data_IF_337288747140
#
_entry.id   IF_337288747140
#
_cell.length_a   1.000
_cell.length_b   1.000
_cell.length_c   1.000
_cell.angle_alpha   90.00
_cell.angle_beta   90.00
_cell.angle_gamma   90.00
#
_symmetry.space_group_name_H-M   'P 1'
#
loop_
_entity.id
_entity.type
_entity.pdbx_description
1 polymer ?
#
# COMPACT_ATOMS: atom_id res chain seq x y z
N UNK A 1 -7.77 11.88 -31.88
CA UNK A 1 -6.45 11.91 -30.53
C UNK A 1 -5.85 11.65 -29.32
N UNK A 2 -4.74 10.66 -30.36
CA UNK A 2 -4.18 9.84 -28.67
C UNK A 2 -3.85 10.69 -27.59
N UNK A 3 -4.64 10.82 -26.72
CA UNK A 3 -4.61 11.81 -25.38
C UNK A 3 -3.36 10.77 -24.38
N UNK A 4 -2.48 11.32 -23.96
CA UNK A 4 -1.45 10.82 -23.41
C UNK A 4 -2.04 10.25 -22.09
N UNK A 5 -2.05 9.43 -21.64
CA UNK A 5 -2.96 8.78 -20.05
C UNK A 5 -1.64 9.00 -19.12
N UNK A 6 -1.99 10.51 -18.64
CA UNK A 6 -0.97 11.11 -17.69
C UNK A 6 -1.08 10.61 -16.64
N UNK A 7 -2.52 10.40 -16.26
CA UNK A 7 -3.18 9.86 -14.68
C UNK A 7 -2.69 9.01 -14.65
N UNK A 8 -2.54 7.54 -15.58
CA UNK A 8 -1.83 6.37 -15.01
C UNK A 8 -0.35 6.67 -14.65
N UNK A 9 -0.05 7.26 -15.61
CA UNK A 9 1.87 7.43 -15.06
C UNK A 9 1.78 7.90 -13.60
N UNK A 10 1.11 9.08 -13.95
CA UNK A 10 0.96 9.59 -11.82
C UNK A 10 1.17 8.21 -11.29
N UNK A 11 -0.11 8.01 -11.19
CA UNK A 11 -0.39 6.44 -10.41
C UNK A 11 0.77 5.72 -9.88
N UNK A 12 0.83 5.21 -11.15
CA UNK A 12 1.77 4.23 -11.69
C UNK A 12 3.37 4.45 -10.72
N UNK A 13 3.65 5.40 -11.25
CA UNK A 13 4.74 5.90 -10.35
C UNK A 13 4.66 6.05 -8.79
N UNK A 14 3.34 7.09 -8.06
CA UNK A 14 3.65 6.65 -6.62
C UNK A 14 3.13 5.13 -6.18
N UNK A 15 2.60 4.17 -6.91
CA UNK A 15 2.25 3.06 -6.65
C UNK A 15 3.46 2.19 -6.55
N UNK A 16 4.66 2.53 -7.27
CA UNK A 16 5.96 2.08 -7.68
C UNK A 16 6.88 2.66 -6.35
N UNK A 17 6.80 3.69 -5.73
CA UNK A 17 7.57 3.77 -4.77
C UNK A 17 6.94 3.55 -3.45
N UNK A 18 5.74 3.34 -3.00
CA UNK A 18 5.18 2.41 -2.37
C UNK A 18 5.38 1.39 -1.95
N UNK A 19 5.20 0.74 -3.71
CA UNK A 19 5.75 -0.88 -3.39
C UNK A 19 7.18 -1.14 -3.38
N UNK A 20 8.19 -0.34 -3.67
CA UNK A 20 9.30 -0.64 -3.30
C UNK A 20 9.59 -0.37 -1.93
N UNK A 21 9.24 0.32 -1.30
CA UNK A 21 9.16 0.69 0.38
C UNK A 21 9.34 -0.51 1.25
N UNK A 22 7.68 -1.31 0.34
CA UNK A 22 7.32 -2.41 1.28
C UNK A 22 7.95 -3.82 0.64
N UNK A 23 8.77 -3.68 -0.04
CA UNK A 23 10.02 -4.64 -0.75
C UNK A 23 10.64 -4.51 -0.14
N UNK A 24 11.77 -3.70 0.65
CA UNK A 24 12.81 -3.43 0.96
C UNK A 24 12.12 -3.66 2.61
N UNK A 25 10.99 -3.47 3.03
CA UNK A 25 11.13 -3.93 4.20
C UNK A 25 10.11 -5.40 4.32
N UNK A 26 10.29 -6.18 3.63
CA UNK A 26 10.36 -7.77 3.21
C UNK A 26 11.73 -8.54 3.59
N UNK A 27 12.38 -7.60 2.80
CA UNK A 27 14.09 -7.85 2.64
C UNK A 27 15.24 -8.00 3.70
N UNK A 28 14.56 -6.67 4.44
CA UNK A 28 15.57 -6.18 5.56
C UNK A 28 15.29 -7.72 6.83
N UNK A 29 16.04 -7.67 7.54
CA UNK A 29 16.35 -8.78 8.60
C UNK A 29 14.93 -8.66 9.65
N UNK A 30 13.85 -9.59 10.35
CA UNK A 30 13.55 -9.50 11.49
C UNK A 30 14.27 -8.85 12.69
N UNK A 31 14.22 -7.51 12.85
CA UNK A 31 15.44 -7.64 14.84
C UNK A 31 14.49 -8.32 15.78
N UNK A 32 15.91 -8.61 16.31
CA UNK A 32 15.31 -9.81 17.47
C UNK A 32 15.16 -8.42 18.48
N UNK A 33 14.03 -8.75 19.72
CA UNK A 33 13.36 -8.78 20.42
C UNK A 33 14.83 -7.47 21.93
N UNK A 34 15.92 -8.28 21.89
CA UNK A 34 16.97 -7.47 22.34
C UNK A 34 17.46 -6.43 21.69
N UNK A 35 17.92 -6.33 20.33
CA UNK A 35 18.20 -5.23 19.55
C UNK A 35 17.17 -3.98 19.50
N UNK A 36 15.94 -4.53 19.49
CA UNK A 36 15.32 -3.76 19.57
C UNK A 36 14.91 -3.16 21.12
N UNK A 37 15.20 -3.79 22.23
CA UNK A 37 14.93 -3.26 23.57
C UNK A 37 16.29 -2.48 23.87
N UNK A 38 17.69 -2.60 23.47
CA UNK A 38 18.83 -1.84 23.90
C UNK A 38 18.62 -0.53 22.41
N UNK A 39 18.17 -0.33 21.56
CA UNK A 39 17.61 0.90 20.74
C UNK A 39 16.95 1.93 21.44
N UNK A 40 15.93 1.04 21.85
CA UNK A 40 14.98 2.11 22.69
C UNK A 40 15.82 2.17 24.23
N UNK A 41 16.32 1.40 25.40
CA UNK A 41 17.25 1.82 26.38
C UNK A 41 17.59 2.97 26.38
N UNK A 42 18.70 3.08 25.20
CA UNK A 42 19.69 4.38 25.54
C UNK A 42 18.94 6.14 25.40
N UNK A 43 17.42 5.51 24.96
CA UNK A 43 16.95 7.16 24.82
C UNK A 43 17.01 7.82 26.33
N UNK A 44 16.96 7.13 27.41
CA UNK A 44 16.79 7.25 28.54
C UNK A 44 15.49 7.89 29.56
N UNK A 45 14.25 8.40 27.92
CA UNK A 45 13.18 8.82 28.42
C UNK A 45 11.99 7.95 28.63
N UNK A 46 12.40 6.59 28.59
CA UNK A 46 11.07 5.69 28.94
C UNK A 46 11.23 4.89 30.03
N UNK A 47 10.07 4.38 30.60
CA UNK A 47 9.75 3.40 31.74
C UNK A 47 10.36 2.15 31.42
N UNK A 48 10.44 1.06 32.08
CA UNK A 48 10.97 0.15 31.60
C UNK A 48 9.81 -0.80 31.07
N UNK A 49 8.45 -0.37 31.97
CA UNK A 49 7.41 -0.84 31.12
C UNK A 49 7.02 -0.78 29.47
N UNK A 50 6.90 0.51 29.49
CA UNK A 50 7.39 1.85 27.92
C UNK A 50 8.25 1.11 26.51
N UNK A 51 9.38 0.79 27.53
CA UNK A 51 10.35 -0.50 26.57
C UNK A 51 9.77 -1.81 26.42
N UNK A 52 9.57 -2.91 27.06
CA UNK A 52 8.90 -3.58 27.08
C UNK A 52 7.67 -3.75 26.19
N UNK A 53 7.02 -2.63 26.42
CA UNK A 53 5.40 -2.46 25.78
C UNK A 53 5.51 -2.24 23.46
N UNK A 54 6.67 -1.08 23.54
CA UNK A 54 7.07 -0.44 22.39
C UNK A 54 7.85 -2.15 21.77
N UNK A 55 8.64 -2.66 22.37
CA UNK A 55 9.55 -3.92 22.13
C UNK A 55 8.42 -4.74 21.34
N UNK A 56 7.43 -5.07 22.36
CA UNK A 56 6.68 -6.03 22.09
C UNK A 56 5.57 -5.79 21.20
N UNK A 57 5.27 -4.24 20.68
CA UNK A 57 4.28 -4.04 19.51
C UNK A 57 4.94 -4.07 18.29
N UNK A 58 6.92 -3.60 18.23
CA UNK A 58 6.85 -3.39 17.36
C UNK A 58 7.40 -4.93 16.94
N UNK A 59 8.09 -5.54 17.92
CA UNK A 59 8.39 -7.04 17.14
C UNK A 59 7.29 -8.02 16.45
N UNK A 60 5.93 -7.66 17.12
CA UNK A 60 4.75 -8.47 16.82
C UNK A 60 4.42 -7.95 15.05
N UNK A 61 4.49 -6.46 15.41
CA UNK A 61 3.91 -5.52 13.90
C UNK A 61 4.82 -6.23 12.47
N UNK A 62 6.43 -6.31 13.05
CA UNK A 62 7.21 -6.33 12.38
C UNK A 62 7.14 -7.84 11.67
N UNK A 63 7.06 -8.56 12.67
CA UNK A 63 6.83 -10.31 12.77
C UNK A 63 5.60 -10.40 11.36
N UNK A 64 4.59 -9.81 11.80
CA UNK A 64 2.92 -9.96 10.83
C UNK A 64 3.49 -9.32 9.59
N UNK A 65 4.32 -8.46 9.24
CA UNK A 65 4.56 -7.91 7.93
C UNK A 65 5.47 -8.77 7.19
N UNK A 66 6.36 -10.19 7.96
CA UNK A 66 7.25 -10.89 7.29
C UNK A 66 6.40 -12.66 7.06
N UNK A 67 4.93 -12.12 7.49
CA UNK A 67 4.36 -13.27 6.94
C UNK A 67 4.19 -13.87 5.97
N UNK A 68 3.98 -15.03 5.43
CA UNK A 68 4.15 -15.98 3.91
C UNK A 68 2.51 -15.03 3.40
N UNK A 69 1.73 -14.80 4.00
CA UNK A 69 0.52 -14.11 3.65
C UNK A 69 0.96 -12.57 2.70
N UNK A 70 1.32 -11.78 3.91
CA UNK A 70 1.74 -10.43 3.70
C UNK A 70 3.01 -10.69 2.37
N UNK A 71 3.96 -11.22 2.42
CA UNK A 71 5.22 -11.04 1.44
C UNK A 71 4.34 -11.43 0.34
N UNK A 72 3.52 -12.41 -0.11
CA UNK A 72 2.96 -13.09 -0.97
C UNK A 72 1.91 -11.53 -1.59
N UNK A 73 1.16 -11.26 -1.06
CA UNK A 73 0.77 -9.62 -1.33
C UNK A 73 1.77 -8.69 -2.04
N UNK A 74 2.39 -8.17 -1.29
CA UNK A 74 3.81 -7.28 -1.64
C UNK A 74 4.13 -7.60 -2.95
N UNK A 75 4.62 -9.13 -3.06
CA UNK A 75 5.39 -9.50 -4.27
C UNK A 75 4.67 -9.50 -5.22
N UNK A 76 3.11 -9.64 -5.18
CA UNK A 76 1.90 -10.22 -6.49
C UNK A 76 1.91 -8.40 -6.85
N UNK A 77 1.60 -7.55 -5.78
CA UNK A 77 1.17 -6.29 -5.84
C UNK A 77 2.59 -5.55 -7.39
N UNK A 78 3.75 -5.88 -6.57
CA UNK A 78 5.15 -5.15 -7.53
C UNK A 78 5.15 -5.89 -8.95
N UNK A 79 4.89 -7.22 -8.96
CA UNK A 79 4.51 -7.89 -10.19
C UNK A 79 3.79 -7.33 -10.94
N UNK A 80 1.93 -6.39 -10.44
CA UNK A 80 1.14 -5.88 -11.35
C UNK A 80 1.66 -4.84 -11.47
N UNK A 81 2.39 -3.59 -10.88
CA UNK A 81 2.80 -2.52 -11.36
C UNK A 81 3.97 -2.86 -12.31
N UNK A 82 4.70 -3.57 -12.18
CA UNK A 82 5.55 -3.92 -13.16
C UNK A 82 5.06 -3.81 -14.43
N UNK A 83 3.96 -5.24 -14.76
CA UNK A 83 3.19 -5.29 -15.67
C UNK A 83 1.92 -3.78 -15.88
N UNK A 84 1.56 -3.16 -15.64
CA UNK A 84 1.09 -2.05 -15.68
C UNK A 84 1.81 -1.50 -16.66
N UNK A 85 3.38 -0.98 -15.79
CA UNK A 85 4.38 -0.17 -16.79
C UNK A 85 4.55 -0.60 -18.10
N UNK A 86 4.88 -2.01 -18.13
CA UNK A 86 5.09 -2.36 -19.26
C UNK A 86 3.77 -2.43 -20.45
N UNK A 87 2.65 -2.83 -19.89
CA UNK A 87 1.24 -2.48 -21.03
C UNK A 87 1.48 -0.52 -21.00
N UNK A 88 1.38 0.15 -20.68
CA UNK A 88 1.95 1.34 -20.65
C UNK A 88 2.77 1.64 -21.78
N UNK A 89 3.80 1.30 -21.27
CA UNK A 89 5.07 1.93 -22.53
C UNK A 89 4.77 1.64 -23.94
N UNK A 90 4.07 -0.37 -24.10
CA UNK A 90 3.72 -0.33 -25.13
C UNK A 90 2.50 0.37 -25.53
N UNK A 91 1.60 1.19 -25.16
CA UNK A 91 0.54 2.05 -25.17
C UNK A 91 -0.48 1.21 -25.06
N UNK A 92 -0.35 -0.11 -24.61
CA UNK A 92 -1.59 -0.68 -24.75
C UNK A 92 -2.59 -0.16 -23.31
N UNK A 93 -3.55 0.82 -23.07
CA UNK A 93 -3.88 1.75 -21.78
C UNK A 93 -4.83 1.22 -21.66
N UNK A 94 -5.78 -0.06 -22.29
CA UNK A 94 -6.83 -1.00 -21.71
C UNK A 94 -6.32 -1.79 -20.56
N UNK A 95 -5.26 -2.44 -20.84
CA UNK A 95 -5.03 -3.82 -20.12
C UNK A 95 -3.72 -2.97 -18.85
N UNK A 96 -2.87 -1.90 -19.41
CA UNK A 96 -2.44 -0.95 -18.12
C UNK A 96 -2.99 -0.84 -17.37
N UNK A 97 -4.78 -0.07 -17.17
CA UNK A 97 -5.85 -0.10 -16.32
C UNK A 97 -5.93 -1.01 -15.77
N UNK A 98 -6.22 -2.09 -16.58
CA UNK A 98 -6.92 -3.71 -15.40
C UNK A 98 -5.57 -3.94 -14.62
N UNK A 99 -4.32 -4.25 -14.91
CA UNK A 99 -3.33 -4.33 -14.27
C UNK A 99 -3.73 -3.54 -12.84
N UNK A 100 -3.27 -1.98 -13.11
CA UNK A 100 -3.29 -1.07 -12.30
C UNK A 100 -4.34 -1.33 -11.30
N UNK A 101 -6.04 -1.58 -11.49
CA UNK A 101 -6.80 -1.66 -11.16
C UNK A 101 -6.42 -3.62 -10.01
N UNK A 102 -5.81 -3.94 -10.19
CA UNK A 102 -5.76 -5.42 -9.54
C UNK A 102 -4.73 -5.11 -8.56
N UNK A 103 -3.62 -4.29 -9.04
CA UNK A 103 -2.68 -4.09 -7.99
C UNK A 103 -3.12 -3.21 -6.98
N UNK A 104 -4.21 -2.27 -6.85
CA UNK A 104 -4.60 -1.27 -5.99
C UNK A 104 -5.99 -2.22 -5.45
N UNK A 105 -6.42 -2.95 -5.67
CA UNK A 105 -7.60 -4.09 -5.24
C UNK A 105 -6.30 -5.01 -4.35
N UNK A 106 -5.59 -5.05 -4.76
CA UNK A 106 -4.38 -6.22 -3.30
C UNK A 106 -3.72 -5.74 -2.70
N UNK A 107 -3.60 -3.85 -3.00
CA UNK A 107 -2.82 -2.84 -2.40
C UNK A 107 -3.99 -2.73 -0.41
N UNK A 108 -5.04 -2.64 -1.09
CA UNK A 108 -6.52 -2.42 -0.20
C UNK A 108 -6.86 -3.71 0.52
N UNK A 109 -6.72 -5.08 0.13
CA UNK A 109 -6.42 -5.95 1.38
C UNK A 109 -5.01 -6.01 1.82
N UNK A 110 -3.92 -6.07 1.66
CA UNK A 110 -3.07 -5.61 2.34
C UNK A 110 -2.90 -4.56 3.61
N UNK A 111 -3.41 -3.55 3.00
CA UNK A 111 -3.89 -2.43 3.84
C UNK A 111 -4.97 -3.05 5.34
N UNK A 112 -5.67 -3.68 5.12
CA UNK A 112 -6.91 -4.43 5.81
C UNK A 112 -6.37 -5.41 6.84
N UNK A 113 -5.36 -6.05 5.96
CA UNK A 113 -4.32 -7.09 6.79
C UNK A 113 -3.55 -6.34 7.75
N UNK A 114 -2.64 -5.68 7.10
CA UNK A 114 -1.76 -4.43 7.93
C UNK A 114 -2.39 -4.14 9.11
N UNK A 115 -3.95 -3.45 9.21
CA UNK A 115 -4.71 -2.95 9.80
C UNK A 115 -5.43 -3.46 11.15
N UNK A 116 -5.39 -4.80 10.90
CA UNK A 116 -6.18 -6.25 11.76
C UNK A 116 -4.71 -6.61 12.65
N UNK A 117 -3.42 -6.51 11.80
CA UNK A 117 -2.28 -6.77 12.90
C UNK A 117 -1.56 -5.91 13.79
N UNK A 118 -1.61 -4.64 13.40
CA UNK A 118 -1.86 -3.68 14.43
C UNK A 118 -2.76 -3.51 15.30
N UNK A 119 -3.95 -3.87 15.27
CA UNK A 119 -5.33 -3.86 15.74
C UNK A 119 -4.79 -4.90 16.98
N UNK A 120 -4.26 -6.17 16.69
CA UNK A 120 -3.67 -7.24 17.53
C UNK A 120 -2.71 -7.16 18.41
N UNK A 121 -1.36 -6.23 17.47
CA UNK A 121 -0.22 -5.21 18.09
C UNK A 121 -0.40 -4.68 19.42
N UNK A 122 -1.66 -4.13 19.39
CA UNK A 122 -1.74 -3.00 20.60
C UNK A 122 -2.60 -3.28 21.66
N UNK A 123 -3.00 -4.56 21.71
CA UNK A 123 -3.42 -5.17 22.58
C UNK A 123 -2.39 -5.94 23.65
N UNK A 124 -1.46 -5.94 23.31
CA UNK A 124 -0.20 -6.30 23.77
C UNK A 124 0.66 -5.11 25.08
N UNK A 125 0.29 -3.75 24.30
CA UNK A 125 0.56 -3.10 24.98
C UNK A 125 0.00 -2.63 26.30
N UNK A 126 0.17 -2.50 27.78
CA UNK A 126 -0.06 -2.56 28.76
C UNK A 126 -0.63 -1.05 29.14
N UNK A 127 0.05 0.00 28.63
CA UNK A 127 0.05 1.52 29.52
C UNK A 127 -0.82 1.97 28.15
N UNK A 128 -1.87 2.25 28.46
CA UNK A 128 -2.73 3.07 27.96
C UNK A 128 -2.90 3.82 26.83
N UNK A 129 -2.02 4.90 27.54
CA UNK A 129 -2.13 6.08 26.77
C UNK A 129 -0.71 5.81 25.56
N UNK A 130 0.27 5.29 25.71
CA UNK A 130 1.25 4.59 24.90
C UNK A 130 0.28 3.71 23.71
N UNK A 131 -0.60 3.11 24.27
CA UNK A 131 -1.12 1.81 23.23
C UNK A 131 -2.18 3.01 22.67
N UNK A 132 -2.75 3.60 22.75
CA UNK A 132 -3.81 4.78 22.58
C UNK A 132 -2.90 5.96 21.51
N UNK A 133 -1.79 6.29 21.27
CA UNK A 133 -1.06 6.65 21.05
C UNK A 133 -0.22 5.92 19.29
N UNK A 134 0.13 5.18 19.61
CA UNK A 134 0.87 3.99 18.37
C UNK A 134 -0.24 3.82 18.01
N UNK A 135 -1.10 3.20 18.57
CA UNK A 135 -2.62 2.42 17.88
C UNK A 135 -3.23 3.57 16.69
N UNK A 136 -3.51 4.44 17.45
CA UNK A 136 -4.13 5.33 16.36
C UNK A 136 -3.45 6.14 15.28
N UNK A 137 -2.04 6.43 15.40
CA UNK A 137 -1.17 6.74 14.38
C UNK A 137 -1.14 5.46 13.37
N UNK A 138 -0.90 4.13 13.84
CA UNK A 138 -0.61 3.18 13.05
C UNK A 138 -2.14 2.35 11.97
N UNK A 139 -2.92 3.05 12.74
CA UNK A 139 -4.34 2.56 12.41
C UNK A 139 -4.88 3.77 11.59
N UNK A 140 -4.41 4.76 12.01
CA UNK A 140 -5.26 6.13 11.37
C UNK A 140 -4.30 5.83 9.64
N UNK A 141 -3.27 5.71 9.87
CA UNK A 141 -2.32 5.32 8.52
C UNK A 141 -2.93 4.75 7.71
N UNK A 142 -3.10 3.89 8.19
CA UNK A 142 -3.55 2.03 7.23
C UNK A 142 -4.77 2.71 6.88
N UNK A 143 -5.95 3.72 7.25
CA UNK A 143 -7.35 4.05 7.19
C UNK A 143 -7.14 4.93 6.01
N UNK A 144 -6.51 5.58 6.12
CA UNK A 144 -5.74 7.03 4.66
C UNK A 144 -5.71 6.30 3.86
N UNK A 145 -4.76 5.66 3.93
CA UNK A 145 -3.74 4.86 2.38
C UNK A 145 -5.11 3.76 1.45
N UNK A 146 -5.99 3.51 2.75
CA UNK A 146 -7.00 3.11 2.15
C UNK A 146 -8.34 3.96 1.36
N UNK A 147 -8.24 5.14 2.16
CA UNK A 147 -9.63 5.78 1.68
C UNK A 147 -8.84 6.39 0.20
N UNK A 148 -6.81 6.72 0.11
CA UNK A 148 -5.94 7.01 -0.99
C UNK A 148 -6.37 5.75 -2.03
N UNK A 149 -6.46 4.52 -2.01
CA UNK A 149 -6.63 3.97 -2.97
C UNK A 149 -8.15 3.70 -3.64
N UNK A 150 -8.97 3.97 -2.72
CA UNK A 150 -10.64 3.82 -3.09
C UNK A 150 -10.72 5.33 -4.42
N UNK A 151 -9.83 6.30 -3.72
CA UNK A 151 -10.05 7.27 -4.94
C UNK A 151 -9.23 7.46 -6.30
N UNK A 152 -8.12 6.57 -6.15
CA UNK A 152 -7.18 6.14 -7.62
C UNK A 152 -8.32 5.20 -8.10
N UNK A 153 -9.04 4.14 -7.45
CA UNK A 153 -9.83 3.57 -8.24
C UNK A 153 -10.62 4.18 -9.35
N UNK A 154 -11.54 5.20 -8.17
CA UNK A 154 -12.69 5.83 -8.79
C UNK A 154 -11.90 7.17 -10.30
N UNK A 155 -10.42 7.49 -10.04
CA UNK A 155 -10.22 7.95 -10.86
C UNK A 155 -10.10 7.21 -12.21
N UNK A 156 -9.26 6.03 -11.88
CA UNK A 156 -9.01 4.98 -13.51
C UNK A 156 -10.76 4.69 -13.75
N UNK A 157 -11.85 4.23 -13.28
CA UNK A 157 -13.11 3.85 -13.78
C UNK A 157 -13.25 4.69 -14.57
N UNK A 158 -13.60 6.14 -13.48
CA UNK A 158 -13.30 7.25 -14.44
C UNK A 158 -13.06 7.60 -15.76
N UNK A 159 -12.00 7.40 -15.48
CA UNK A 159 -10.63 7.95 -17.06
C UNK A 159 -10.99 6.63 -18.09
N UNK A 160 -11.03 5.43 -17.23
CA UNK A 160 -11.72 4.31 -18.96
C UNK A 160 -13.06 4.89 -19.40
N UNK A 161 -14.24 4.88 -18.59
CA UNK A 161 -15.68 5.27 -18.74
C UNK A 161 -15.32 6.40 -19.75
N UNK A 162 -14.75 7.22 -19.57
CA UNK A 162 -14.78 8.88 -20.46
C UNK A 162 -14.00 8.31 -22.14
N UNK A 163 -12.75 7.59 -21.70
CA UNK A 163 -12.03 6.72 -23.03
C UNK A 163 -12.92 6.10 -24.07
N UNK A 164 -14.00 5.63 -23.02
CA UNK A 164 -14.74 4.25 -24.17
C UNK A 164 -15.90 5.27 -24.72
N UNK A 165 -16.16 6.01 -24.04
CA UNK A 165 -17.28 7.33 -25.00
C UNK A 165 -16.45 8.27 -26.23
N UNK A 166 -15.35 8.59 -25.66
CA UNK A 166 -14.47 9.54 -26.57
C UNK A 166 -14.68 8.64 -28.23
N UNK A 167 -14.24 7.14 -27.92
CA UNK A 167 -14.05 6.60 -28.77
C UNK A 167 -15.15 6.32 -29.64
N UNK A 168 -16.35 5.89 -28.59
CA UNK A 168 -17.69 5.40 -29.50
C UNK A 168 -17.66 7.04 -30.20
N UNK A 169 -17.97 7.68 -29.65
CA UNK A 169 -18.09 8.95 -30.86
C UNK A 169 -17.27 9.34 -31.98
N UNK A 170 -16.05 9.02 -31.84
CA UNK A 170 -14.92 9.06 -32.70
C UNK A 170 -15.46 7.73 -34.01
N UNK A 171 -15.95 6.91 -33.72
CA UNK A 171 -16.20 5.73 -34.49
C UNK A 171 -17.70 6.74 -35.28
N UNK A 172 -18.55 6.70 -34.34
CA UNK A 172 -19.84 7.21 -34.97
C UNK A 172 -19.47 8.30 -35.74
N UNK A 173 -18.50 9.64 -35.46
CA UNK A 173 -18.40 10.27 -36.43
C UNK A 173 -18.02 10.06 -37.75
N UNK A 174 -16.83 9.31 -37.65
CA UNK A 174 -16.14 8.47 -38.88
C UNK A 174 -17.44 7.77 -40.20
N UNK A 175 -18.19 7.00 -39.17
CA UNK A 175 -19.54 6.54 -40.13
C UNK A 175 -20.39 7.66 -40.74
N UNK A 176 -20.34 8.43 -40.22
CA UNK A 176 -21.12 9.65 -41.22
C UNK A 176 -20.98 10.61 -42.01
N UNK A 177 -19.27 10.68 -42.38
CA UNK A 177 -18.48 11.24 -43.31
C UNK A 177 -18.34 10.77 -44.32
#
# INVERSE_FOLDING_TARGET
MKKNPIYLWVLLVLSALISSMSLFGILSPLPSKDVLRTSLSNSGSLTAQQIEDTVNYTYQVTASSHSIFNTLLIVLSAILVVVAFVFLVRKNVQFANYAYIGYVLLAIVGLVYSYMNVQDAVQLIKDTTLGLGMGALAQGTNILFIIINVLFLALVFYKMWRQQKDLAEEVEAEEVA
#
